data_IF_471931639190
#
_entry.id   IF_471931639190
#
_cell.length_a   1.000
_cell.length_b   1.000
_cell.length_c   1.000
_cell.angle_alpha   90.00
_cell.angle_beta   90.00
_cell.angle_gamma   90.00
#
_symmetry.space_group_name_H-M   'P 1'
#
loop_
_entity.id
_entity.type
_entity.pdbx_description
1 polymer ?
#
# COMPACT_ATOMS: atom_id res chain seq x y z
N UNK A 1 -16.13 11.42 -6.15
CA UNK A 1 -16.51 12.70 -5.28
C UNK A 1 -17.41 12.11 -4.15
N UNK A 2 -18.13 11.35 -3.80
CA UNK A 2 -19.25 10.60 -2.71
C UNK A 2 -18.11 9.98 -1.64
N UNK A 3 -17.45 8.77 -1.90
CA UNK A 3 -16.40 7.94 -1.00
C UNK A 3 -15.60 8.68 -0.44
N UNK A 4 -14.77 9.72 -0.57
CA UNK A 4 -13.64 10.77 0.14
C UNK A 4 -14.52 11.72 0.98
N UNK A 5 -15.64 12.53 0.66
CA UNK A 5 -16.18 12.96 1.85
C UNK A 5 -16.83 12.08 2.81
N UNK A 6 -17.50 10.99 2.69
CA UNK A 6 -17.65 9.73 3.61
C UNK A 6 -16.46 9.19 4.47
N UNK A 7 -15.40 9.22 3.67
CA UNK A 7 -14.02 8.84 4.59
C UNK A 7 -13.64 10.43 5.24
N UNK A 8 -13.76 11.28 4.85
CA UNK A 8 -13.55 12.46 5.43
C UNK A 8 -14.15 13.03 7.23
N UNK A 9 -15.64 12.18 6.72
CA UNK A 9 -16.39 12.19 7.75
C UNK A 9 -16.03 11.14 8.74
N UNK A 10 -15.91 10.27 8.36
CA UNK A 10 -15.96 9.27 9.42
C UNK A 10 -14.15 9.16 10.22
N UNK A 11 -13.30 9.69 9.44
CA UNK A 11 -12.21 10.14 10.62
C UNK A 11 -12.13 11.46 10.94
N UNK A 12 -13.32 12.18 11.06
CA UNK A 12 -13.09 13.42 11.60
C UNK A 12 -12.20 14.18 11.57
N UNK A 13 -11.96 14.13 9.93
CA UNK A 13 -10.63 15.00 9.51
C UNK A 13 -11.00 16.95 8.85
N UNK A 14 -10.82 17.45 10.04
CA UNK A 14 -10.87 18.64 10.19
C UNK A 14 -10.71 19.95 9.01
N UNK A 15 -9.80 19.45 8.15
CA UNK A 15 -9.14 20.51 6.99
C UNK A 15 -9.38 19.84 5.77
N UNK A 16 -9.92 20.98 5.02
CA UNK A 16 -10.77 20.15 4.07
C UNK A 16 -9.43 19.68 2.91
N UNK A 17 -8.12 19.67 3.30
CA UNK A 17 -6.93 19.86 2.08
C UNK A 17 -5.85 18.52 2.77
N UNK A 18 -6.34 18.17 4.36
CA UNK A 18 -5.49 16.94 5.00
C UNK A 18 -6.05 15.86 4.39
N UNK A 19 -4.96 14.85 4.07
CA UNK A 19 -5.04 13.85 4.47
C UNK A 19 -5.66 12.81 5.59
N UNK A 20 -6.58 11.89 5.67
CA UNK A 20 -7.10 11.07 6.71
C UNK A 20 -6.20 10.25 6.79
N UNK A 21 -5.51 10.57 8.43
CA UNK A 21 -4.82 9.34 8.86
C UNK A 21 -5.74 7.87 9.55
N UNK A 22 -5.79 7.76 9.16
CA UNK A 22 -6.08 5.77 9.28
C UNK A 22 -5.13 5.16 10.24
N UNK A 23 -5.60 4.27 10.95
CA UNK A 23 -4.82 3.50 12.19
C UNK A 23 -4.74 2.27 11.76
N UNK A 24 -5.09 1.60 10.52
CA UNK A 24 -4.92 0.58 10.01
C UNK A 24 -5.73 0.47 8.83
N UNK A 25 -4.44 0.15 7.74
CA UNK A 25 -4.70 0.13 6.43
C UNK A 25 -4.26 -1.56 6.10
N UNK A 26 -5.25 -2.49 5.59
CA UNK A 26 -4.86 -3.93 5.11
C UNK A 26 -4.70 -3.84 3.17
N UNK A 27 -3.32 -4.72 3.21
CA UNK A 27 -3.11 -4.52 1.65
C UNK A 27 -3.34 -5.80 1.36
N UNK A 28 -3.61 -6.34 0.15
CA UNK A 28 -2.73 -7.42 -0.61
C UNK A 28 -1.67 -7.22 -1.32
N UNK A 29 -1.01 -8.63 -1.81
CA UNK A 29 -0.02 -8.26 -2.73
C UNK A 29 -0.15 -8.97 -4.19
N UNK A 30 -0.51 -8.23 -5.46
CA UNK A 30 -0.33 -8.88 -7.05
C UNK A 30 0.86 -9.66 -6.38
N UNK A 31 0.49 -10.66 -8.20
CA UNK A 31 1.72 -11.32 -8.37
C UNK A 31 2.33 -10.33 -9.18
N UNK A 32 2.07 -9.46 -9.56
CA UNK A 32 2.92 -7.74 -10.32
C UNK A 32 3.50 -6.99 -9.71
N UNK A 33 3.20 -6.98 -8.57
CA UNK A 33 3.37 -6.09 -7.16
C UNK A 33 2.59 -4.95 -6.74
N UNK A 34 1.67 -4.96 -7.65
CA UNK A 34 0.00 -4.15 -7.20
C UNK A 34 -0.27 -4.36 -5.82
N UNK A 35 -0.76 -3.25 -5.49
CA UNK A 35 -1.44 -3.34 -4.54
C UNK A 35 -2.71 -2.32 -4.27
N UNK A 36 -3.86 -2.38 -3.57
CA UNK A 36 -5.25 -1.48 -3.94
C UNK A 36 -5.36 -1.86 -4.89
N UNK A 37 -5.51 -0.70 -5.66
CA UNK A 37 -5.61 -0.72 -7.43
C UNK A 37 -4.47 0.21 -7.84
N UNK A 38 -3.10 0.34 -7.85
CA UNK A 38 -2.33 1.00 -7.88
C UNK A 38 -1.08 0.00 -8.78
N UNK A 39 -1.44 0.29 -9.74
CA UNK A 39 -0.56 -0.88 -10.89
C UNK A 39 0.93 -0.03 -11.36
N UNK A 40 1.72 -1.09 -11.34
CA UNK A 40 2.69 -0.53 -12.11
C UNK A 40 3.30 0.19 -12.70
N UNK A 41 3.67 1.08 -13.09
CA UNK A 41 3.80 2.12 -14.24
C UNK A 41 2.81 2.79 -14.67
N UNK A 42 1.54 2.76 -13.78
CA UNK A 42 0.24 3.63 -13.73
C UNK A 42 0.59 5.42 -13.20
N UNK A 43 0.67 6.43 -13.91
CA UNK A 43 -0.02 7.37 -13.32
C UNK A 43 -0.06 7.94 -12.24
N UNK A 44 -1.15 7.09 -11.89
CA UNK A 44 -1.53 7.01 -10.31
C UNK A 44 -0.37 7.21 -9.20
N UNK A 45 0.82 6.08 -9.33
CA UNK A 45 1.67 6.21 -8.84
C UNK A 45 2.25 7.55 -8.41
N UNK A 46 2.45 8.49 -9.51
CA UNK A 46 2.84 9.86 -8.91
C UNK A 46 1.69 11.03 -8.55
N UNK A 47 0.58 10.48 -8.20
CA UNK A 47 -0.30 11.49 -7.40
C UNK A 47 0.45 11.51 -5.84
N UNK A 48 0.65 13.06 -5.41
CA UNK A 48 1.01 13.14 -4.16
C UNK A 48 0.37 14.03 -3.43
N UNK A 49 -1.06 14.28 -3.94
CA UNK A 49 -2.56 14.95 -3.38
C UNK A 49 -3.64 14.46 -3.07
N UNK A 50 -3.91 13.66 -3.91
CA UNK A 50 -4.74 12.98 -3.67
C UNK A 50 -5.25 11.73 -2.88
N UNK A 51 -5.69 11.44 -1.48
CA UNK A 51 -5.80 10.34 -0.91
C UNK A 51 -6.90 9.42 -1.28
N UNK A 52 -7.99 9.47 -2.28
CA UNK A 52 -8.51 8.46 -3.35
C UNK A 52 -8.60 9.21 -4.43
N UNK A 53 -8.76 7.70 -5.44
CA UNK A 53 -9.25 8.41 -6.69
C UNK A 53 -9.69 7.21 -7.41
N UNK A 54 -10.21 7.26 -8.52
CA UNK A 54 -10.98 6.69 -9.59
C UNK A 54 -10.10 6.66 -10.81
N UNK A 55 -10.10 5.37 -10.86
CA UNK A 55 -8.91 4.54 -11.91
C UNK A 55 -10.07 3.77 -12.85
N UNK A 56 -10.01 4.00 -14.17
CA UNK A 56 -11.01 4.15 -15.32
C UNK A 56 -10.26 2.49 -16.62
N UNK A 57 -8.50 2.64 -16.45
CA UNK A 57 -7.66 2.21 -17.24
C UNK A 57 -6.91 0.90 -16.44
N UNK A 58 -7.35 0.56 -15.42
CA UNK A 58 -6.64 -0.51 -14.89
C UNK A 58 -6.58 -2.21 -15.90
N UNK A 59 -5.15 -2.29 -15.67
CA UNK A 59 -4.69 -3.58 -16.52
C UNK A 59 -5.08 -4.85 -16.33
N UNK A 60 -6.24 -4.87 -15.23
CA UNK A 60 -7.21 -5.90 -14.32
C UNK A 60 -8.30 -5.68 -14.53
N UNK A 61 -9.30 -6.84 -15.19
CA UNK A 61 -10.56 -6.16 -15.01
C UNK A 61 -11.02 -6.67 -13.58
N UNK A 62 -12.27 -6.05 -13.14
CA UNK A 62 -12.98 -4.34 -13.76
C UNK A 62 -12.23 -3.42 -13.90
N UNK A 63 -11.85 -2.65 -14.89
CA UNK A 63 -10.79 -1.87 -15.64
C UNK A 63 -10.92 -0.15 -14.43
N UNK A 64 -12.75 0.23 -14.12
CA UNK A 64 -13.22 0.87 -13.42
C UNK A 64 -12.95 0.38 -12.04
N UNK A 65 -11.66 1.65 -11.17
CA UNK A 65 -11.87 0.83 -9.60
C UNK A 65 -11.92 2.09 -8.86
N UNK A 66 -12.45 2.11 -7.22
CA UNK A 66 -11.92 3.53 -6.67
C UNK A 66 -10.73 3.09 -5.37
N UNK A 67 -9.72 3.59 -5.47
CA UNK A 67 -8.34 3.30 -4.71
C UNK A 67 -7.83 4.45 -3.67
N UNK A 68 -7.55 3.84 -2.86
CA UNK A 68 -6.46 4.56 -2.07
C UNK A 68 -5.20 4.69 -2.83
N UNK A 69 -4.99 6.07 -2.67
CA UNK A 69 -3.31 6.47 -2.98
C UNK A 69 -2.59 6.00 -2.63
N UNK A 70 -0.88 6.04 -3.07
CA UNK A 70 0.14 6.63 -1.63
C UNK A 70 0.27 7.57 -0.72
N UNK A 71 -0.18 8.64 -1.20
CA UNK A 71 -0.19 9.92 0.07
C UNK A 71 -1.37 9.44 1.03
N UNK A 72 -2.00 8.85 0.99
CA UNK A 72 -3.80 8.22 1.92
C UNK A 72 -2.84 6.57 2.32
N UNK A 73 -2.25 5.79 2.15
CA UNK A 73 -1.67 4.76 2.41
C UNK A 73 -0.68 4.87 3.15
N UNK A 74 0.38 6.05 3.27
CA UNK A 74 1.11 6.00 3.56
C UNK A 74 1.35 7.52 4.82
N UNK A 75 0.34 8.05 4.96
CA UNK A 75 -0.41 8.83 6.33
C UNK A 75 -0.75 7.63 7.20
N UNK A 76 -1.36 6.26 6.79
CA UNK A 76 -1.73 5.50 8.21
C UNK A 76 -0.57 5.29 8.98
N UNK A 77 -1.31 5.04 10.11
CA UNK A 77 -0.30 4.87 11.80
C UNK A 77 -0.16 3.58 11.72
N UNK A 78 -0.77 2.17 10.61
CA UNK A 78 -0.23 0.91 10.28
C UNK A 78 -0.52 0.50 9.38
N UNK A 79 0.06 0.18 8.78
CA UNK A 79 -0.27 -1.34 7.16
C UNK A 79 0.48 -2.34 7.37
N UNK A 80 -0.39 -3.39 7.02
CA UNK A 80 -0.50 -4.53 6.93
C UNK A 80 -0.69 -5.13 5.58
N UNK A 81 0.73 -5.92 5.14
CA UNK A 81 0.15 -6.56 3.36
C UNK A 81 0.19 -7.92 4.61
N UNK A 82 -1.01 -8.66 3.24
CA UNK A 82 -1.17 -10.11 3.86
C UNK A 82 -1.31 -10.67 2.63
N UNK A 83 -0.44 -12.07 2.62
CA UNK A 83 -0.60 -12.64 1.28
C UNK A 83 -0.01 -14.04 1.65
N UNK A 84 -0.78 -15.23 1.18
CA UNK A 84 -0.41 -16.57 1.34
C UNK A 84 -0.39 -17.47 0.28
N UNK A 85 0.14 -18.61 0.54
CA UNK A 85 1.15 -19.45 -0.76
C UNK A 85 1.78 -19.22 -1.87
N UNK A 86 2.95 -20.18 -1.78
CA UNK A 86 3.59 -20.16 -2.71
C UNK A 86 4.20 -19.09 -3.88
N UNK A 87 2.72 -18.97 -4.40
CA UNK A 87 2.82 -17.90 -5.68
C UNK A 87 2.94 -16.65 -5.29
N UNK A 88 3.38 -16.45 -3.90
CA UNK A 88 3.25 -15.00 -3.82
C UNK A 88 5.05 -15.03 -3.49
N UNK A 89 5.98 -16.17 -3.26
CA UNK A 89 7.45 -15.73 -2.61
C UNK A 89 8.30 -14.95 -3.92
N UNK A 90 8.27 -14.75 -4.88
CA UNK A 90 8.84 -14.58 -6.12
C UNK A 90 8.59 -13.18 -5.89
N UNK A 91 7.49 -12.26 -5.35
CA UNK A 91 7.28 -10.94 -5.64
C UNK A 91 7.14 -10.33 -4.17
N UNK A 92 7.13 -10.99 -2.83
CA UNK A 92 7.44 -10.95 -1.80
C UNK A 92 9.05 -10.53 -1.52
N UNK A 93 9.87 -11.00 -2.34
CA UNK A 93 11.07 -11.03 -1.47
C UNK A 93 11.89 -9.90 -2.48
N UNK A 94 11.00 -9.83 -4.07
CA UNK A 94 11.59 -8.29 -4.77
C UNK A 94 11.02 -7.68 -3.95
N UNK A 95 9.78 -7.38 -3.63
CA UNK A 95 8.98 -6.11 -2.90
C UNK A 95 9.90 -5.36 -1.95
N UNK A 96 10.21 -7.00 -1.10
CA UNK A 96 11.19 -6.22 0.33
C UNK A 96 12.50 -6.03 0.03
N UNK A 97 13.06 -6.56 -1.24
CA UNK A 97 14.63 -6.20 -1.49
C UNK A 97 14.16 -4.52 -1.94
N UNK A 98 13.55 -4.66 -2.87
CA UNK A 98 13.37 -2.74 -3.39
C UNK A 98 13.50 -2.09 -2.25
N UNK A 99 12.18 -2.05 -0.62
CA UNK A 99 11.85 -1.24 0.26
C UNK A 99 13.56 -1.24 1.14
N UNK A 100 14.28 -2.35 1.00
CA UNK A 100 15.47 -2.00 1.88
C UNK A 100 16.68 -1.48 0.65
N UNK A 101 16.31 -0.96 -0.52
CA UNK A 101 17.47 -0.65 -1.57
C UNK A 101 17.75 1.11 -1.01
N UNK A 102 18.81 0.82 -0.94
CA UNK A 102 19.15 2.91 -0.62
C UNK A 102 18.96 3.47 -1.15
N UNK A 103 18.23 4.72 -0.59
CA UNK A 103 17.33 5.72 -1.51
C UNK A 103 15.60 5.18 -1.47
N UNK A 104 14.99 4.49 -1.03
CA UNK A 104 14.00 3.69 -1.34
C UNK A 104 13.02 4.79 0.24
N UNK A 105 13.67 4.83 0.77
CA UNK A 105 12.90 6.03 1.60
C UNK A 105 12.66 7.42 1.14
N UNK A 106 13.40 7.95 0.59
CA UNK A 106 13.70 9.39 0.01
C UNK A 106 12.28 9.21 -0.78
N UNK A 107 11.86 8.19 -1.77
CA UNK A 107 11.10 7.83 -2.56
C UNK A 107 9.52 8.19 -2.34
N UNK A 108 9.50 8.30 -0.68
CA UNK A 108 8.19 8.35 -0.25
C UNK A 108 7.94 8.97 0.76
N UNK A 109 8.74 10.56 1.17
CA UNK A 109 8.44 11.25 1.74
C UNK A 109 7.61 12.32 1.22
N UNK A 110 6.53 13.02 1.46
CA UNK A 110 5.91 14.16 1.25
C UNK A 110 6.30 15.60 0.32
N UNK A 111 6.05 14.69 -1.15
CA UNK A 111 6.91 16.39 -2.07
C UNK A 111 8.34 15.50 -2.53
N UNK A 112 8.81 14.46 -2.54
CA UNK A 112 9.98 14.08 -3.18
C UNK A 112 9.51 12.97 -3.75
N UNK A 113 9.13 12.71 -5.21
CA UNK A 113 8.88 12.00 -5.83
C UNK A 113 10.77 10.79 -6.08
N UNK A 114 10.31 9.10 -6.36
CA UNK A 114 12.05 8.79 -6.19
C UNK A 114 12.42 9.26 -7.93
N UNK A 115 13.61 9.27 -7.89
CA UNK A 115 13.82 9.81 -9.44
C UNK A 115 13.59 9.21 -10.57
N UNK A 116 12.76 7.97 -9.74
CA UNK A 116 12.43 6.88 -10.62
C UNK A 116 11.22 6.31 -10.40
N UNK A 117 9.73 6.97 -10.08
CA UNK A 117 8.31 6.35 -9.46
C UNK A 117 8.15 4.83 -10.89
N UNK A 118 8.50 5.33 -12.16
CA UNK A 118 8.35 4.28 -13.23
C UNK A 118 8.37 2.53 -13.54
N UNK A 119 9.57 2.90 -12.54
CA UNK A 119 10.25 1.57 -11.65
C UNK A 119 10.12 1.06 -10.94
N UNK A 120 9.55 1.30 -10.04
CA UNK A 120 9.05 0.55 -8.45
C UNK A 120 8.00 -0.52 -8.44
N UNK A 121 8.19 -1.24 -7.73
CA UNK A 121 6.48 -2.20 -7.77
C UNK A 121 5.60 -1.11 -6.59
N UNK A 122 4.14 -1.38 -6.83
CA UNK A 122 3.75 -0.21 -5.88
C UNK A 122 3.51 -0.83 -4.76
N UNK A 123 3.66 -2.01 -4.27
CA UNK A 123 3.43 -2.49 -3.32
C UNK A 123 5.46 -2.25 -2.02
N UNK A 124 6.22 -1.83 -2.98
CA UNK A 124 7.05 -1.58 -2.42
C UNK A 124 7.44 -0.06 -2.17
N UNK A 125 6.32 0.85 -2.76
CA UNK A 125 6.38 2.15 -2.39
C UNK A 125 5.68 2.72 -1.16
N UNK A 126 5.06 1.52 -0.44
CA UNK A 126 4.51 1.52 1.05
C UNK A 126 5.38 2.22 1.87
N UNK A 127 5.33 2.80 2.27
CA UNK A 127 6.20 3.35 3.64
C UNK A 127 5.82 4.12 4.52
N UNK A 128 4.92 3.72 5.68
CA UNK A 128 3.84 5.47 6.66
C UNK A 128 5.28 5.75 6.96
N UNK A 129 4.95 7.29 6.47
CA UNK A 129 5.92 8.26 7.01
C UNK A 129 5.76 8.25 8.64
N UNK A 130 5.23 8.07 9.83
CA UNK A 130 4.67 7.83 10.59
C UNK A 130 4.38 6.91 11.24
N UNK A 131 4.39 5.81 10.36
CA UNK A 131 3.47 4.43 11.21
C UNK A 131 4.67 3.32 10.98
N UNK A 132 4.31 2.21 11.41
CA UNK A 132 4.42 0.44 11.05
C UNK A 132 3.92 -0.11 9.82
N UNK A 133 4.83 -0.57 9.04
CA UNK A 133 4.65 -1.41 7.43
C UNK A 133 4.78 -3.04 8.63
N UNK A 134 3.85 -4.38 8.39
CA UNK A 134 3.72 -5.43 8.62
C UNK A 134 3.22 -6.22 7.47
N UNK A 135 4.67 -7.46 7.47
CA UNK A 135 3.95 -8.50 6.53
C UNK A 135 3.49 -9.95 7.25
N UNK A 136 2.28 -10.03 6.80
CA UNK A 136 1.97 -11.43 7.43
C UNK A 136 1.36 -12.10 6.41
N UNK A 137 2.35 -13.22 6.21
CA UNK A 137 2.54 -13.97 5.00
C UNK A 137 2.93 -15.56 6.03
N UNK A 138 2.49 -16.43 4.75
CA UNK A 138 2.80 -17.86 5.61
C UNK A 138 3.59 -18.37 5.26
N UNK A 139 4.31 -19.70 5.15
CA UNK A 139 5.46 -20.47 5.29
C UNK A 139 5.70 -20.48 4.10
N UNK A 140 5.13 -20.47 3.04
CA UNK A 140 5.39 -20.63 1.15
C UNK A 140 5.51 -20.16 0.65
N UNK A 141 4.49 -18.60 1.19
CA UNK A 141 5.05 -16.91 0.46
C UNK A 141 6.28 -16.87 1.49
N UNK A 142 6.33 -17.01 2.00
CA UNK A 142 8.01 -17.12 2.82
C UNK A 142 8.79 -17.86 2.46
N UNK A 143 8.80 -18.64 1.54
CA UNK A 143 9.38 -19.60 1.21
C UNK A 143 11.18 -19.33 0.45
N UNK A 144 11.08 -18.37 -0.41
CA UNK A 144 12.64 -17.59 -0.86
C UNK A 144 13.44 -16.41 -0.03
N UNK A 145 12.34 -16.02 1.12
CA UNK A 145 12.92 -15.11 2.00
C UNK A 145 14.06 -15.45 2.79
N UNK A 146 15.65 -14.66 3.25
CA UNK A 146 16.33 -15.39 4.16
C UNK A 146 16.06 -14.98 4.97
N UNK A 147 16.55 -16.51 5.90
CA UNK A 147 16.54 -16.88 7.55
C UNK A 147 16.51 -15.88 8.41
N UNK A 148 16.89 -14.66 8.33
CA UNK A 148 16.94 -13.64 9.22
C UNK A 148 15.76 -12.37 9.13
N UNK A 149 15.37 -12.55 7.59
CA UNK A 149 13.78 -11.49 7.45
C UNK A 149 12.91 -12.19 8.17
N UNK A 150 12.78 -13.81 8.02
CA UNK A 150 11.40 -15.01 8.34
C UNK A 150 11.41 -14.19 9.79
N UNK A 151 12.15 -13.90 10.55
CA UNK A 151 12.29 -13.99 12.06
C UNK A 151 12.05 -12.89 13.18
N UNK A 152 11.96 -12.02 12.13
CA UNK A 152 11.35 -10.59 12.49
C UNK A 152 10.00 -10.19 13.11
N UNK A 153 9.29 -11.41 13.47
CA UNK A 153 8.07 -11.41 12.87
C UNK A 153 7.07 -11.47 14.46
N UNK A 154 7.53 -11.15 15.64
CA UNK A 154 6.93 -11.54 17.08
C UNK A 154 7.19 -10.71 18.16
N UNK A 155 6.11 -9.76 17.71
CA UNK A 155 5.49 -8.62 19.21
C UNK A 155 4.07 -8.25 18.67
N UNK A 156 2.92 -8.21 19.40
CA UNK A 156 1.66 -7.89 19.44
C UNK A 156 1.28 -6.86 20.02
N UNK A 157 0.20 -6.03 20.26
CA UNK A 157 -0.74 -5.39 20.32
C UNK A 157 -1.09 -4.27 19.87
N UNK A 158 -2.78 -3.64 19.73
CA UNK A 158 -3.75 -3.99 20.10
C UNK A 158 -4.76 -2.94 19.76
N UNK A 159 -5.72 -3.34 19.99
CA UNK A 159 -7.25 -2.90 19.51
C UNK A 159 -7.16 -1.23 18.37
N UNK A 160 -7.61 -1.24 17.49
CA UNK A 160 -8.58 -0.19 16.80
C UNK A 160 -8.67 0.14 15.37
N UNK A 161 -9.62 0.48 14.84
CA UNK A 161 -10.24 0.51 13.73
C UNK A 161 -9.68 -0.09 12.44
N UNK A 162 -9.97 -0.71 11.97
CA UNK A 162 -9.64 -1.60 10.57
C UNK A 162 -10.81 -1.05 9.67
N UNK A 163 -9.48 -0.67 8.62
CA UNK A 163 -9.94 -0.43 7.11
C UNK A 163 -9.46 -1.43 6.20
N UNK A 164 -10.81 -2.14 5.34
CA UNK A 164 -10.06 -3.19 4.50
C UNK A 164 -10.52 -2.70 3.02
N UNK A 165 -9.40 -2.47 1.50
CA UNK A 165 -9.94 -2.20 0.77
C UNK A 165 -9.51 -3.06 -0.51
N UNK A 166 -10.04 -4.08 -0.49
CA UNK A 166 -9.77 -4.99 -1.78
C UNK A 166 -10.77 -4.11 -3.19
N UNK A 167 -10.10 -4.28 -4.26
CA UNK A 167 -10.61 -3.90 -5.66
C UNK A 167 -12.19 -3.68 -6.18
N UNK A 168 -13.35 -2.47 -5.28
CA UNK A 168 -14.30 -2.62 -5.12
C UNK A 168 -14.94 -2.85 -6.83
N UNK A 169 -15.77 -3.49 -7.59
CA UNK A 169 -16.04 -2.77 -9.39
C UNK A 169 -16.96 -1.02 -8.73
N UNK A 170 -16.82 -0.65 -9.66
CA UNK A 170 -17.78 0.39 -10.01
C UNK A 170 -18.97 -0.26 -10.84
N UNK A 171 -19.85 0.03 -10.06
CA UNK A 171 -21.26 -0.42 -10.56
C UNK A 171 -21.79 0.96 -11.25
#
# INVERSE_FOLDING_TARGET
>A
ADYETRMRQACEAVAEDAIPCLDLVLLGLGPDGHTASLFPGHPLLEDTKAGIAAIEDSPKAPSARITFTLPLINAARAVAFIGAGAAKAPILEQALQLADAPGAAEAGAPGQLSPNPSSGLPCSLVHPSSGHLKWFVDSEAASTLEPRVRAASTTAAAHRRVAFMGAMPQE
#
